data_IF_970640290028
#
_entry.id   IF_970640290028
#
_cell.length_a   1.000
_cell.length_b   1.000
_cell.length_c   1.000
_cell.angle_alpha   90.00
_cell.angle_beta   90.00
_cell.angle_gamma   90.00
#
_symmetry.space_group_name_H-M   'P 1'
#
loop_
_entity.id
_entity.type
_entity.pdbx_description
1 polymer ?
#
# COMPACT_ATOMS: atom_id res chain seq x y z
N UNK A 1 10.75 -4.40 6.39
CA UNK A 1 9.96 -3.66 5.46
C UNK A 1 8.84 -4.25 4.47
N UNK A 2 7.38 -3.61 4.30
CA UNK A 2 6.23 -4.67 4.03
C UNK A 2 5.63 -3.73 5.45
N UNK A 3 5.64 -2.70 5.68
CA UNK A 3 4.57 -2.23 6.63
C UNK A 3 3.74 -1.25 6.21
N UNK A 4 2.63 -1.44 6.94
CA UNK A 4 1.53 -0.16 6.52
C UNK A 4 1.60 1.31 6.91
N UNK A 5 1.59 2.40 6.18
CA UNK A 5 1.89 3.40 6.62
C UNK A 5 0.80 4.36 6.25
N UNK A 6 0.44 5.24 7.39
CA UNK A 6 -0.70 6.28 7.10
C UNK A 6 0.19 7.81 6.67
N UNK A 7 -0.11 8.12 5.56
CA UNK A 7 0.62 9.40 5.24
C UNK A 7 0.09 10.19 4.82
N UNK A 8 -0.10 11.50 5.38
CA UNK A 8 -1.28 12.83 5.90
C UNK A 8 -0.63 13.81 4.80
N UNK A 9 -1.58 14.48 3.94
CA UNK A 9 -0.85 15.85 3.47
C UNK A 9 -1.94 16.52 3.67
N UNK A 10 -1.53 17.64 3.87
CA UNK A 10 -2.89 19.13 4.06
C UNK A 10 -2.05 20.36 3.75
N UNK A 11 -2.45 21.33 2.97
CA UNK A 11 -2.79 22.66 2.94
C UNK A 11 -3.05 23.53 3.26
N UNK A 12 -3.03 24.75 4.19
CA UNK A 12 -2.97 25.62 5.12
C UNK A 12 -2.57 26.84 4.62
N UNK A 13 -2.78 28.13 4.00
CA UNK A 13 -2.62 28.70 3.59
C UNK A 13 -1.53 28.16 2.39
N UNK A 14 0.11 28.95 2.70
CA UNK A 14 1.45 29.08 2.42
C UNK A 14 1.65 27.47 2.45
N UNK A 15 1.43 27.07 3.57
CA UNK A 15 1.98 25.46 4.57
C UNK A 15 1.82 24.20 4.10
N UNK A 16 2.41 23.48 3.44
CA UNK A 16 2.17 22.35 2.81
C UNK A 16 2.65 21.30 4.07
N UNK A 17 2.03 20.79 4.54
CA UNK A 17 2.19 19.34 6.06
C UNK A 17 2.08 18.26 5.41
N UNK A 18 3.27 17.54 5.64
CA UNK A 18 3.08 15.85 5.31
C UNK A 18 4.12 15.37 6.41
N UNK A 19 2.71 14.12 7.44
CA UNK A 19 2.73 13.53 8.28
C UNK A 19 2.75 12.02 7.90
N UNK A 20 3.39 11.12 8.17
CA UNK A 20 4.27 9.73 7.84
C UNK A 20 3.62 9.17 9.85
N UNK A 21 2.61 7.96 9.60
CA UNK A 21 1.99 7.47 10.96
C UNK A 21 2.09 8.69 12.32
N UNK A 22 2.71 8.79 13.03
CA UNK A 22 2.35 9.41 14.42
C UNK A 22 3.01 10.46 14.61
N UNK A 23 4.67 10.40 13.67
CA UNK A 23 5.25 11.69 13.83
C UNK A 23 5.45 13.00 13.41
N UNK A 24 6.26 13.71 13.92
CA UNK A 24 6.04 15.33 13.69
C UNK A 24 6.09 15.42 12.27
N UNK A 25 5.18 16.06 12.08
CA UNK A 25 5.05 16.73 10.55
C UNK A 25 5.66 17.87 9.51
N UNK A 26 6.28 17.50 8.27
CA UNK A 26 7.43 17.45 7.68
C UNK A 26 6.28 18.68 7.23
N UNK A 27 6.62 20.27 7.18
CA UNK A 27 6.93 21.46 6.70
C UNK A 27 7.37 21.75 6.01
N UNK A 28 6.79 22.41 4.67
CA UNK A 28 7.67 23.39 3.62
C UNK A 28 6.22 24.32 3.28
N UNK A 29 7.07 25.51 3.04
CA UNK A 29 6.23 26.88 2.86
C UNK A 29 6.30 27.06 1.46
N UNK A 30 5.22 27.31 0.83
CA UNK A 30 5.50 27.69 -0.86
C UNK A 30 5.64 28.87 -0.73
N UNK A 31 6.38 29.72 -1.78
CA UNK A 31 6.63 31.11 -2.14
C UNK A 31 5.35 32.01 -2.52
N UNK A 32 4.91 31.60 -2.72
CA UNK A 32 4.01 31.84 -4.05
C UNK A 32 2.45 32.31 -2.67
N UNK A 33 1.83 33.60 -3.37
CA UNK A 33 0.21 33.95 -2.72
C UNK A 33 -0.82 32.87 -3.50
N UNK A 34 -0.32 31.98 -4.14
CA UNK A 34 -1.79 30.51 -4.21
C UNK A 34 -2.07 29.88 -2.82
N UNK A 35 -3.03 30.96 -2.46
CA UNK A 35 -3.77 29.99 -0.79
C UNK A 35 -4.75 29.23 -1.46
N UNK A 36 -5.52 28.83 -2.31
CA UNK A 36 -6.44 28.15 -2.83
C UNK A 36 -5.42 26.80 -3.66
N UNK A 37 -6.16 26.11 -3.59
CA UNK A 37 -6.00 24.77 -4.57
C UNK A 37 -7.62 24.94 -5.07
N UNK A 38 -7.59 25.57 -6.24
CA UNK A 38 -9.22 25.80 -6.22
C UNK A 38 -9.89 24.88 -7.33
N UNK A 39 -8.93 23.66 -7.42
CA UNK A 39 -9.60 22.97 -8.62
C UNK A 39 -8.49 21.51 -8.91
N UNK A 40 -8.79 20.43 -7.77
CA UNK A 40 -8.36 19.01 -8.53
C UNK A 40 -9.48 18.50 -9.19
N UNK A 41 -9.16 17.97 -10.38
CA UNK A 41 -9.72 17.47 -11.51
C UNK A 41 -10.19 16.03 -11.39
N UNK A 42 -8.66 15.51 -11.19
CA UNK A 42 -8.41 14.27 -11.18
C UNK A 42 -7.49 13.85 -10.29
N UNK A 43 -7.36 12.95 -9.51
CA UNK A 43 -6.27 12.34 -8.92
C UNK A 43 -5.50 10.83 -9.42
N UNK A 44 -4.62 10.67 -9.64
CA UNK A 44 -4.17 9.28 -10.09
C UNK A 44 -3.24 8.51 -8.70
N UNK A 45 -3.56 7.48 -8.27
CA UNK A 45 -2.86 6.68 -7.44
C UNK A 45 -2.03 5.70 -8.49
N UNK A 46 -0.77 5.83 -7.68
CA UNK A 46 0.35 4.33 -8.27
C UNK A 46 0.74 4.94 -9.53
N UNK A 47 -0.03 5.15 -11.00
CA UNK A 47 0.70 5.42 -11.80
C UNK A 47 0.08 6.24 -12.33
N UNK A 48 0.11 7.34 -12.89
CA UNK A 48 -0.16 8.33 -13.42
C UNK A 48 -0.39 8.13 -15.14
N UNK A 49 -0.94 8.17 -15.38
CA UNK A 49 -0.87 8.27 -17.14
C UNK A 49 -0.43 9.79 -17.94
N UNK A 50 0.68 9.49 -18.74
CA UNK A 50 0.86 10.90 -19.80
C UNK A 50 1.38 11.81 -18.89
N UNK A 51 2.10 11.33 -18.41
CA UNK A 51 3.71 12.36 -17.30
C UNK A 51 5.35 12.15 -17.72
N UNK A 52 5.20 11.46 -19.09
CA UNK A 52 6.14 10.98 -19.63
C UNK A 52 7.28 12.17 -19.90
N UNK A 53 6.81 13.39 -20.21
CA UNK A 53 7.95 14.44 -20.28
C UNK A 53 7.90 14.99 -18.79
N UNK A 54 6.92 15.07 -17.77
CA UNK A 54 7.31 15.80 -16.59
C UNK A 54 7.47 14.51 -15.47
N UNK A 55 7.85 13.55 -15.56
CA UNK A 55 8.37 12.69 -14.19
C UNK A 55 9.60 13.32 -13.59
N UNK A 56 10.23 13.80 -14.79
CA UNK A 56 11.92 14.21 -14.38
C UNK A 56 11.68 15.29 -12.77
N UNK A 57 10.80 16.40 -13.37
CA UNK A 57 10.43 17.68 -12.57
C UNK A 57 9.77 17.11 -11.62
N UNK A 58 8.92 16.41 -11.79
CA UNK A 58 7.74 15.83 -9.98
C UNK A 58 8.63 14.56 -9.46
N UNK A 59 9.85 14.30 -9.60
CA UNK A 59 10.83 13.27 -9.33
C UNK A 59 10.69 11.97 -9.25
N UNK A 60 9.26 11.96 -10.03
CA UNK A 60 8.79 10.47 -10.45
C UNK A 60 10.11 9.44 -11.38
N UNK A 61 10.84 8.64 -10.69
CA UNK A 61 11.37 7.73 -11.45
C UNK A 61 10.78 7.04 -12.51
N UNK A 62 11.96 6.26 -13.22
CA UNK A 62 10.88 5.13 -14.57
C UNK A 62 9.82 4.59 -14.34
N UNK A 63 9.59 4.12 -13.29
CA UNK A 63 8.78 2.94 -12.43
C UNK A 63 7.16 3.44 -11.95
N UNK A 64 6.12 2.83 -11.96
CA UNK A 64 5.36 3.08 -10.69
C UNK A 64 5.44 2.84 -9.53
N UNK A 65 4.57 3.40 -8.40
CA UNK A 65 4.51 2.59 -7.26
C UNK A 65 4.15 1.22 -7.14
N UNK A 66 4.92 -0.17 -6.33
CA UNK A 66 4.96 -0.97 -6.58
C UNK A 66 4.76 -1.05 -4.93
N UNK A 67 3.53 -1.85 -4.50
CA UNK A 67 3.36 -2.08 -2.63
C UNK A 67 1.44 -1.74 -3.37
N UNK A 68 1.39 -1.61 -2.21
CA UNK A 68 0.03 -2.03 -1.43
C UNK A 68 -0.67 -0.91 -0.87
N UNK A 69 -2.27 -0.22 -1.63
CA UNK A 69 -3.04 0.97 -1.10
C UNK A 69 -4.41 -0.10 -0.36
N UNK A 70 -4.64 0.36 1.18
CA UNK A 70 -5.46 0.21 1.80
C UNK A 70 -6.83 0.58 1.85
N UNK A 71 -6.54 2.15 1.99
CA UNK A 71 -7.85 3.39 1.73
C UNK A 71 -7.06 4.43 1.09
N UNK A 72 -8.04 5.11 0.58
CA UNK A 72 -7.64 6.92 0.21
C UNK A 72 -8.88 7.42 0.62
N UNK A 73 -8.61 8.66 1.44
CA UNK A 73 -9.56 9.64 1.72
C UNK A 73 -9.04 10.69 1.66
N UNK A 74 -10.02 12.02 1.01
CA UNK A 74 -9.91 13.35 0.50
C UNK A 74 -10.75 14.11 1.03
N UNK A 75 -10.04 15.26 1.61
CA UNK A 75 -11.21 16.69 1.67
C UNK A 75 -11.82 16.68 0.50
N UNK A 76 -12.83 16.97 -0.44
CA UNK A 76 -13.62 17.56 -0.87
C UNK A 76 -14.81 18.41 -0.41
N UNK A 77 -15.27 19.95 -1.21
CA UNK A 77 -15.90 20.59 -0.67
C UNK A 77 -16.41 20.37 0.89
N UNK A 78 -15.19 20.57 1.85
CA UNK A 78 -15.85 20.86 3.39
C UNK A 78 -16.22 19.30 3.82
N UNK A 79 -16.43 18.08 3.40
CA UNK A 79 -16.41 16.69 4.28
C UNK A 79 -15.30 15.75 3.77
N UNK A 80 -14.84 14.97 4.62
CA UNK A 80 -13.82 13.65 4.19
C UNK A 80 -14.66 12.54 3.87
N UNK A 81 -14.10 12.24 2.31
CA UNK A 81 -14.60 11.34 1.19
C UNK A 81 -13.62 10.03 1.30
N UNK A 82 -14.03 8.72 2.07
CA UNK A 82 -13.69 7.54 1.57
C UNK A 82 -13.88 7.03 0.40
N UNK A 83 -12.73 6.82 -0.16
CA UNK A 83 -12.74 6.40 -1.81
C UNK A 83 -13.36 4.92 -2.08
N UNK A 84 -13.66 4.43 -2.39
CA UNK A 84 -13.42 2.61 -2.74
C UNK A 84 -12.53 2.93 -3.95
N UNK A 85 -11.61 2.24 -3.11
CA UNK A 85 -9.90 1.26 -4.53
C UNK A 85 -10.52 -0.11 -5.23
N UNK A 86 -11.86 -0.50 -4.82
CA UNK A 86 -12.11 -2.67 -5.34
C UNK A 86 -12.92 -2.04 -6.20
N UNK A 87 -13.29 -2.55 -7.15
CA UNK A 87 -14.22 -2.74 -8.30
C UNK A 87 -15.18 -3.70 -7.54
N UNK A 88 -16.48 -3.57 -6.86
CA UNK A 88 -17.34 -4.19 -6.50
C UNK A 88 -17.89 -5.16 -7.58
N UNK A 89 -17.37 -4.84 -9.04
CA UNK A 89 -18.34 -5.78 -9.95
C UNK A 89 -17.07 -6.85 -10.81
N UNK A 90 -15.91 -6.84 -10.04
CA UNK A 90 -14.91 -7.88 -10.38
C UNK A 90 -14.39 -7.50 -11.93
N UNK A 91 -14.35 -6.28 -11.89
CA UNK A 91 -14.07 -6.17 -13.36
C UNK A 91 -12.37 -6.70 -13.72
N UNK A 92 -12.38 -7.70 -14.52
CA UNK A 92 -11.21 -8.01 -14.91
C UNK A 92 -10.02 -7.81 -15.57
N UNK A 93 -10.31 -6.50 -16.36
CA UNK A 93 -9.34 -5.49 -17.14
C UNK A 93 -9.04 -4.68 -16.19
N UNK A 94 -9.22 -4.22 -14.83
CA UNK A 94 -8.57 -3.78 -13.64
C UNK A 94 -6.96 -4.58 -13.07
N UNK A 95 -7.32 -6.20 -13.47
CA UNK A 95 -6.23 -6.63 -12.81
C UNK A 95 -5.33 -7.34 -14.54
N UNK A 96 -6.36 -7.40 -15.50
CA UNK A 96 -5.00 -7.90 -16.48
C UNK A 96 -4.57 -6.37 -16.91
N UNK A 97 -5.15 -5.32 -17.85
CA UNK A 97 -4.74 -4.38 -18.27
C UNK A 97 -3.71 -3.75 -17.15
N UNK A 98 -3.74 -3.47 -15.80
CA UNK A 98 -3.40 -2.67 -14.53
C UNK A 98 -2.50 -3.05 -13.65
N UNK A 99 -2.66 -4.39 -13.77
CA UNK A 99 -1.72 -5.16 -12.85
C UNK A 99 -1.97 -4.87 -11.36
N UNK A 100 -3.34 -4.27 -10.98
CA UNK A 100 -3.89 -3.80 -9.80
C UNK A 100 -4.97 -5.15 -9.75
N UNK A 101 -4.51 -5.99 -8.26
CA UNK A 101 -5.07 -6.92 -7.69
C UNK A 101 -5.21 -6.35 -6.13
N UNK A 102 -6.25 -7.16 -5.47
CA UNK A 102 -6.37 -7.40 -3.94
C UNK A 102 -4.73 -7.54 -3.25
N UNK A 103 -4.41 -6.72 -2.33
CA UNK A 103 -3.28 -6.73 -1.35
C UNK A 103 -3.14 -8.11 -0.54
N UNK A 104 -2.98 -8.97 -1.42
CA UNK A 104 -2.59 -10.59 -0.33
C UNK A 104 -1.67 -10.27 0.79
N UNK A 105 -1.75 -10.02 1.60
CA UNK A 105 -0.87 -10.39 2.92
C UNK A 105 -0.02 -11.51 2.75
N UNK A 106 0.38 -12.01 1.97
CA UNK A 106 1.70 -13.11 2.01
C UNK A 106 1.76 -13.21 3.37
N UNK A 107 1.36 -14.94 3.97
CA UNK A 107 2.08 -15.10 5.30
C UNK A 107 3.78 -14.89 4.80
N UNK A 108 4.45 -15.13 3.70
CA UNK A 108 5.71 -15.18 3.46
C UNK A 108 6.37 -14.19 3.94
N UNK A 109 5.33 -13.02 3.59
CA UNK A 109 6.07 -11.29 3.71
C UNK A 109 6.57 -11.00 5.04
N UNK A 110 6.05 -11.74 6.09
CA UNK A 110 6.60 -11.79 7.53
C UNK A 110 8.22 -12.77 7.98
N UNK A 111 8.56 -13.08 6.97
CA UNK A 111 9.80 -14.12 6.67
C UNK A 111 9.78 -15.26 8.21
N UNK A 112 8.79 -15.85 7.61
CA UNK A 112 8.50 -16.80 9.29
C UNK A 112 9.18 -18.07 9.64
N UNK A 113 9.87 -18.11 8.69
CA UNK A 113 10.76 -19.52 8.48
C UNK A 113 11.89 -19.25 8.85
N UNK A 114 12.10 -20.05 9.87
CA UNK A 114 13.86 -20.26 10.56
C UNK A 114 14.69 -20.75 9.65
N UNK A 115 16.05 -20.46 10.17
CA UNK A 115 17.12 -21.13 9.60
C UNK A 115 17.52 -21.24 7.59
N UNK A 116 16.86 -20.21 7.50
CA UNK A 116 16.82 -20.20 6.48
C UNK A 116 16.14 -20.91 5.13
N UNK A 117 15.15 -21.26 5.51
CA UNK A 117 13.94 -22.27 4.83
C UNK A 117 13.22 -21.66 3.83
N UNK A 118 12.93 -22.45 2.75
CA UNK A 118 12.28 -21.44 1.94
C UNK A 118 10.39 -21.03 2.06
N UNK A 119 10.17 -20.12 2.29
CA UNK A 119 8.64 -20.20 2.54
C UNK A 119 8.41 -19.98 1.52
N UNK A 120 6.33 -20.85 1.47
CA UNK A 120 6.07 -20.79 0.07
C UNK A 120 4.62 -20.42 0.81
N UNK A 121 3.86 -19.33 -0.06
CA UNK A 121 2.35 -19.43 0.57
C UNK A 121 1.70 -20.59 -0.20
N UNK A 122 0.61 -20.81 0.78
CA UNK A 122 -0.32 -21.48 0.71
C UNK A 122 -1.35 -20.93 0.73
N UNK A 123 -2.85 -21.84 -0.25
CA UNK A 123 -3.65 -20.62 -1.44
C UNK A 123 -4.79 -19.63 -0.49
N UNK A 124 -5.12 -19.76 1.04
CA UNK A 124 -5.13 -18.75 1.44
C UNK A 124 -4.77 -17.56 1.57
N UNK A 125 -3.36 -17.10 1.15
CA UNK A 125 -2.39 -16.07 1.59
C UNK A 125 -2.05 -15.87 2.93
N UNK A 126 -2.80 -16.37 3.79
CA UNK A 126 -2.65 -16.35 5.64
C UNK A 126 -1.90 -17.75 6.27
N UNK A 127 -2.03 -18.58 5.50
CA UNK A 127 -1.12 -19.64 5.37
C UNK A 127 0.24 -19.88 4.69
N UNK A 128 1.06 -20.60 5.50
CA UNK A 128 2.31 -20.88 4.75
C UNK A 128 3.44 -22.18 5.01
N UNK A 129 4.01 -22.47 4.39
CA UNK A 129 4.53 -23.96 4.39
C UNK A 129 6.44 -23.64 3.94
N UNK A 130 7.04 -24.03 4.96
CA UNK A 130 8.25 -23.84 5.12
C UNK A 130 9.00 -25.01 4.13
N UNK A 131 10.11 -25.31 3.49
CA UNK A 131 10.93 -26.04 2.90
C UNK A 131 11.86 -26.13 3.68
N UNK A 132 12.92 -26.82 4.17
CA UNK A 132 13.79 -26.65 5.50
C UNK A 132 14.66 -27.17 4.37
N UNK A 133 16.18 -26.76 4.91
CA UNK A 133 17.15 -27.83 4.52
C UNK A 133 17.23 -28.89 4.71
N UNK A 134 18.34 -29.93 4.34
CA UNK A 134 18.45 -31.09 5.15
C UNK A 134 19.02 -30.67 6.54
N UNK A 135 18.85 -31.73 7.59
CA UNK A 135 18.80 -31.64 9.11
C UNK A 135 18.28 -30.48 10.10
N UNK A 136 16.83 -30.31 9.12
CA UNK A 136 16.57 -29.10 9.89
C UNK A 136 14.41 -29.47 9.79
N UNK A 137 13.99 -30.33 10.76
CA UNK A 137 12.65 -30.66 10.33
C UNK A 137 11.16 -30.02 11.02
N UNK A 138 10.20 -29.75 10.68
CA UNK A 138 9.46 -28.85 10.25
C UNK A 138 8.73 -29.22 12.02
N UNK A 139 8.71 -28.58 12.86
CA UNK A 139 8.32 -27.81 14.12
C UNK A 139 6.71 -27.25 13.02
N UNK A 140 5.86 -27.71 12.73
CA UNK A 140 4.47 -27.30 12.39
C UNK A 140 4.19 -26.37 13.62
N UNK A 141 4.03 -24.75 14.09
CA UNK A 141 3.48 -24.17 14.48
C UNK A 141 3.19 -22.66 13.74
N UNK A 142 1.94 -23.54 13.55
CA UNK A 142 0.78 -22.71 13.12
C UNK A 142 -0.45 -22.88 12.69
N UNK A 143 -0.75 -23.98 13.77
CA UNK A 143 -2.53 -24.17 14.27
C UNK A 143 -2.75 -23.98 15.73
N UNK A 144 -3.22 -22.73 15.89
CA UNK A 144 -3.75 -22.96 17.72
C UNK A 144 -5.27 -22.83 16.79
N UNK A 145 -5.44 -24.09 16.78
CA UNK A 145 -7.18 -24.40 17.31
C UNK A 145 -7.29 -25.51 18.18
N UNK A 146 -7.06 -25.26 19.82
CA UNK A 146 -7.11 -25.87 20.88
C UNK A 146 -8.65 -26.56 20.12
N UNK A 147 -9.17 -27.86 20.17
CA UNK A 147 -10.51 -28.66 20.68
C UNK A 147 -9.69 -29.95 21.00
N UNK A 148 -10.56 -30.69 22.28
CA UNK A 148 -9.80 -31.38 22.32
C UNK A 148 -11.12 -32.52 21.50
N UNK A 149 -10.29 -34.19 21.03
CA UNK A 149 -11.06 -34.90 20.98
C UNK A 149 -11.68 -36.26 21.78
N UNK A 150 -12.45 -36.02 22.78
CA UNK A 150 -13.33 -37.45 22.78
C UNK A 150 -13.15 -38.36 21.81
#
# INVERSE_FOLDING_TARGET
MNSWYRVSVSKLQTVLMMKINNQLPYNKREPSTLQLINSIKTIYLGFPPYLSSRRKRIGLGSGSIQGCIKSFSMNSSRLFVDYKLHDERGATDIKERHLIDVCKQSACSKFPCEHAGQCNDINDGLSFRCVCKAGYSVLISAIQEFYSST
#
